data_IF_447235607466
#
_entry.id   IF_447235607466
#
_cell.length_a   1.000
_cell.length_b   1.000
_cell.length_c   1.000
_cell.angle_alpha   90.00
_cell.angle_beta   90.00
_cell.angle_gamma   90.00
#
_symmetry.space_group_name_H-M   'P 1'
#
loop_
_entity.id
_entity.type
_entity.pdbx_description
1 polymer ?
#
# COMPACT_ATOMS: atom_id res chain seq x y z
N UNK A 1 -30.81 -9.11 21.20
CA UNK A 1 -29.36 -9.61 21.30
C UNK A 1 -29.01 -8.80 22.69
N UNK A 2 -28.65 -9.44 23.20
CA UNK A 2 -27.96 -8.53 24.34
C UNK A 2 -26.88 -8.05 23.68
N UNK A 3 -26.73 -6.60 23.67
CA UNK A 3 -25.74 -5.56 23.05
C UNK A 3 -24.53 -6.10 24.33
N UNK A 4 -23.31 -6.26 23.93
CA UNK A 4 -22.11 -6.16 24.53
C UNK A 4 -21.39 -5.65 24.91
N UNK A 5 -21.92 -3.99 24.35
CA UNK A 5 -21.61 -2.67 24.88
C UNK A 5 -21.89 -1.91 26.35
N UNK A 6 -23.30 -2.93 26.80
CA UNK A 6 -24.37 -2.55 28.02
C UNK A 6 -23.54 -3.45 28.61
N UNK A 7 -22.39 -4.86 29.02
CA UNK A 7 -22.32 -5.79 29.57
C UNK A 7 -20.74 -4.86 30.10
N UNK A 8 -20.09 -4.28 29.19
CA UNK A 8 -18.81 -3.72 29.51
C UNK A 8 -18.96 -2.19 30.03
N UNK A 9 -20.08 -1.24 30.05
CA UNK A 9 -20.11 -0.17 30.54
C UNK A 9 -20.05 -0.17 32.00
N UNK A 10 -20.09 -0.95 32.84
CA UNK A 10 -20.24 -0.89 34.33
C UNK A 10 -18.89 -1.26 34.69
N UNK A 11 -18.26 -1.76 34.37
CA UNK A 11 -17.06 -2.51 34.39
C UNK A 11 -15.82 -1.22 33.95
N UNK A 12 -16.10 -0.52 32.92
CA UNK A 12 -15.13 0.80 32.40
C UNK A 12 -15.70 1.74 33.14
N UNK A 13 -17.05 1.98 33.86
CA UNK A 13 -17.31 2.82 34.51
C UNK A 13 -16.56 2.51 36.17
N UNK A 14 -16.26 1.96 37.07
CA UNK A 14 -15.23 1.50 38.05
C UNK A 14 -14.10 1.69 37.78
N UNK A 15 -13.58 1.79 36.47
CA UNK A 15 -12.53 1.92 36.41
C UNK A 15 -11.21 0.74 36.56
N UNK A 16 -11.99 -0.62 36.56
CA UNK A 16 -11.51 -1.62 37.22
C UNK A 16 -11.01 -2.30 35.50
N UNK A 17 -11.58 -2.10 34.65
CA UNK A 17 -11.02 -2.72 33.07
C UNK A 17 -10.38 -1.37 32.26
N UNK A 18 -8.84 -1.85 32.13
CA UNK A 18 -8.93 -1.05 30.98
C UNK A 18 -8.27 -2.22 29.15
N UNK A 19 -9.27 -1.37 28.39
CA UNK A 19 -9.95 -1.85 27.37
C UNK A 19 -8.65 -0.87 26.47
N UNK A 20 -8.16 -1.79 25.43
CA UNK A 20 -8.12 -1.36 24.17
C UNK A 20 -8.73 -2.13 22.65
N UNK A 21 -9.56 -1.27 21.64
CA UNK A 21 -10.24 -1.79 20.99
C UNK A 21 -9.79 -1.19 19.01
N UNK A 22 -9.81 -2.20 17.79
CA UNK A 22 -9.38 -1.80 16.92
C UNK A 22 -10.62 -1.81 16.04
N UNK A 23 -10.88 -0.84 15.09
CA UNK A 23 -12.17 -0.25 14.70
C UNK A 23 -11.94 0.28 12.87
N UNK A 24 -12.50 0.32 11.91
CA UNK A 24 -12.75 1.03 10.91
C UNK A 24 -13.50 2.20 11.41
N UNK A 25 -12.89 3.83 10.83
CA UNK A 25 -13.45 5.33 10.27
C UNK A 25 -14.95 4.83 10.32
N UNK A 26 -15.38 4.03 9.42
CA UNK A 26 -16.72 3.53 9.62
C UNK A 26 -17.79 3.35 10.30
N UNK A 27 -17.18 1.83 11.21
CA UNK A 27 -18.20 0.98 12.10
C UNK A 27 -17.42 2.55 13.42
N UNK A 28 -16.73 3.08 13.35
CA UNK A 28 -16.77 4.02 15.03
C UNK A 28 -17.70 4.91 14.27
N UNK A 29 -17.41 5.73 13.61
CA UNK A 29 -18.86 6.92 13.06
C UNK A 29 -20.69 5.78 13.25
N UNK A 30 -20.52 4.80 13.06
CA UNK A 30 -21.75 3.93 12.85
C UNK A 30 -22.16 3.51 14.20
N UNK A 31 -21.56 3.12 15.22
CA UNK A 31 -21.58 2.12 16.05
C UNK A 31 -21.20 3.24 17.47
N UNK A 32 -19.65 3.50 17.26
CA UNK A 32 -18.92 4.01 18.57
C UNK A 32 -19.77 5.51 19.04
N UNK A 33 -19.57 6.33 17.90
CA UNK A 33 -19.77 7.42 18.18
C UNK A 33 -21.27 8.04 18.67
N UNK A 34 -22.38 7.34 18.42
CA UNK A 34 -23.37 7.33 18.72
C UNK A 34 -23.80 6.99 20.33
N UNK A 35 -22.96 6.56 20.76
CA UNK A 35 -23.47 5.69 21.94
C UNK A 35 -22.16 6.71 23.31
N UNK A 36 -22.81 7.75 23.54
CA UNK A 36 -22.07 8.56 24.52
C UNK A 36 -21.57 8.55 25.43
N UNK A 37 -22.03 7.34 25.90
CA UNK A 37 -21.38 6.44 27.54
C UNK A 37 -20.32 5.96 26.85
N UNK A 38 -19.43 5.16 25.82
CA UNK A 38 -18.66 4.65 25.34
C UNK A 38 -17.83 5.66 24.71
N UNK A 39 -17.98 6.32 24.34
CA UNK A 39 -17.30 7.74 23.31
C UNK A 39 -16.29 8.04 24.59
N UNK A 40 -16.67 8.53 25.58
CA UNK A 40 -16.01 9.88 26.52
C UNK A 40 -15.46 8.78 27.61
N UNK A 41 -15.43 7.64 27.04
CA UNK A 41 -14.37 6.43 27.93
C UNK A 41 -13.22 6.34 27.24
N UNK A 42 -13.60 6.07 26.34
CA UNK A 42 -12.22 6.02 25.66
C UNK A 42 -11.67 7.02 24.43
N UNK A 43 -10.15 7.32 24.76
CA UNK A 43 -9.31 7.81 23.52
C UNK A 43 -9.20 7.53 22.49
N UNK A 44 -9.53 8.28 21.35
CA UNK A 44 -9.46 7.73 19.61
C UNK A 44 -7.97 8.12 19.63
N UNK A 45 -7.35 7.05 19.26
CA UNK A 45 -6.32 6.83 18.26
C UNK A 45 -6.12 6.44 17.04
N UNK A 46 -6.10 7.59 15.90
CA UNK A 46 -5.93 7.73 14.66
C UNK A 46 -4.20 7.03 14.04
N UNK A 47 -5.00 5.74 13.49
CA UNK A 47 -3.42 4.96 12.76
C UNK A 47 -3.62 5.04 11.52
N UNK A 48 -2.78 5.72 11.21
CA UNK A 48 -2.37 6.72 9.42
C UNK A 48 -1.50 5.62 8.37
N UNK A 49 -2.03 5.63 7.08
CA UNK A 49 -1.20 4.53 6.42
C UNK A 49 0.08 4.99 6.59
N UNK A 50 1.11 4.31 6.68
CA UNK A 50 2.45 4.29 7.26
C UNK A 50 2.87 5.34 5.07
N UNK A 51 4.20 5.96 5.42
CA UNK A 51 4.65 6.09 3.86
C UNK A 51 5.50 5.05 3.11
N UNK A 52 5.66 5.41 2.44
CA UNK A 52 6.56 4.22 1.38
C UNK A 52 7.76 4.30 2.07
N UNK A 53 8.41 4.90 2.48
CA UNK A 53 10.37 4.75 3.02
C UNK A 53 9.77 3.58 4.80
N UNK A 54 8.30 4.25 5.55
CA UNK A 54 8.58 3.53 6.37
C UNK A 54 7.82 2.41 6.24
N UNK A 55 7.30 1.95 5.07
CA UNK A 55 6.77 0.98 5.04
C UNK A 55 7.72 -0.25 4.53
N UNK A 56 8.72 0.01 3.96
CA UNK A 56 10.24 -0.27 3.33
C UNK A 56 10.91 -0.81 4.86
N UNK A 57 10.97 0.41 5.92
CA UNK A 57 11.56 -0.20 7.30
C UNK A 57 10.85 -1.16 8.06
N UNK A 58 9.13 -1.59 7.86
CA UNK A 58 8.35 -2.15 8.23
C UNK A 58 8.60 -3.96 7.47
N UNK A 59 8.52 -3.54 6.37
CA UNK A 59 8.98 -5.10 5.48
C UNK A 59 10.27 -5.62 5.72
N UNK A 60 11.43 -4.40 5.90
CA UNK A 60 12.70 -5.28 6.48
C UNK A 60 12.68 -5.79 7.97
N UNK A 61 11.93 -5.79 9.11
CA UNK A 61 12.00 -6.55 9.93
C UNK A 61 11.05 -7.33 9.93
N UNK A 62 10.23 -7.45 8.98
CA UNK A 62 9.24 -8.81 8.82
C UNK A 62 9.91 -9.62 7.73
N UNK A 63 11.20 -9.55 6.95
CA UNK A 63 11.23 -10.08 6.01
C UNK A 63 11.93 -11.48 6.65
N UNK A 64 12.50 -11.58 7.65
CA UNK A 64 13.36 -12.65 8.71
C UNK A 64 12.36 -13.88 8.20
N UNK A 65 10.91 -13.29 8.67
CA UNK A 65 10.44 -14.68 9.33
C UNK A 65 9.33 -15.06 7.75
N UNK A 66 9.41 -13.98 6.67
CA UNK A 66 8.96 -14.63 5.62
C UNK A 66 10.13 -15.66 4.97
N UNK A 67 11.33 -15.11 4.76
CA UNK A 67 12.38 -15.77 4.46
C UNK A 67 12.70 -17.05 4.96
N UNK A 68 12.16 -17.54 6.61
CA UNK A 68 11.73 -18.88 6.98
C UNK A 68 10.59 -19.61 6.67
N UNK A 69 9.50 -18.92 6.62
CA UNK A 69 8.40 -19.72 5.84
C UNK A 69 8.72 -20.05 4.53
N UNK A 70 9.06 -19.41 3.75
CA UNK A 70 9.32 -19.71 2.32
C UNK A 70 10.72 -20.35 2.29
N UNK A 71 11.44 -20.72 2.64
CA UNK A 71 12.72 -20.94 2.72
C UNK A 71 13.39 -20.30 1.19
N UNK A 72 13.02 -18.99 1.06
CA UNK A 72 13.58 -18.04 0.61
C UNK A 72 14.82 -16.93 0.73
N UNK A 73 14.92 -16.15 -0.06
CA UNK A 73 15.85 -15.15 0.64
C UNK A 73 15.53 -13.62 -0.30
N UNK A 74 14.90 -12.57 0.25
CA UNK A 74 14.61 -11.32 -0.34
C UNK A 74 15.60 -10.61 -0.36
N UNK A 75 16.52 -9.76 -1.53
CA UNK A 75 17.45 -8.54 -1.86
C UNK A 75 16.60 -7.66 -1.23
N UNK A 76 17.47 -6.71 -0.77
CA UNK A 76 17.27 -5.58 -0.01
C UNK A 76 16.38 -4.68 -1.31
N UNK A 77 16.66 -4.67 -2.35
CA UNK A 77 15.58 -4.16 -4.14
C UNK A 77 14.50 -4.84 -3.59
N UNK A 78 14.43 -6.15 -3.73
CA UNK A 78 13.27 -6.81 -3.95
C UNK A 78 12.38 -6.06 -3.01
N UNK A 79 12.52 -6.12 -1.26
CA UNK A 79 11.50 -5.05 -0.66
C UNK A 79 11.19 -3.45 -0.80
N UNK A 80 12.23 -3.17 -1.16
CA UNK A 80 11.90 -1.88 -1.58
C UNK A 80 10.90 -2.10 -3.37
N UNK A 81 11.50 -2.52 -4.03
CA UNK A 81 10.30 -2.79 -5.00
C UNK A 81 8.65 -3.25 -4.85
N UNK A 82 9.09 -4.28 -3.92
CA UNK A 82 7.88 -4.66 -3.69
C UNK A 82 6.42 -3.36 -2.85
N UNK A 83 7.41 -2.55 -1.97
CA UNK A 83 6.66 -1.82 -1.76
C UNK A 83 6.11 -0.28 -2.67
N UNK A 84 7.20 -0.03 -3.19
CA UNK A 84 7.09 1.17 -4.58
C UNK A 84 6.03 0.27 -5.49
N UNK A 85 6.18 -0.61 -6.26
CA UNK A 85 5.09 -1.34 -7.16
C UNK A 85 3.92 -1.71 -6.70
N UNK A 86 3.69 -1.72 -5.07
CA UNK A 86 2.28 -1.43 -4.27
C UNK A 86 1.60 -0.60 -3.94
N UNK A 87 2.56 0.47 -3.94
CA UNK A 87 1.81 1.57 -3.55
C UNK A 87 1.60 2.01 -4.83
N UNK A 88 2.09 1.79 -6.17
CA UNK A 88 1.53 2.35 -7.71
C UNK A 88 0.93 1.79 -7.74
N UNK A 89 0.23 0.40 -8.02
CA UNK A 89 -0.39 -0.53 -9.38
C UNK A 89 -1.75 -1.09 -8.07
N UNK A 90 -1.59 -1.39 -6.77
CA UNK A 90 -2.52 -2.03 -5.99
C UNK A 90 -3.23 -1.12 -5.12
N UNK A 91 -4.17 -0.29 -5.65
CA UNK A 91 -5.06 0.35 -4.83
C UNK A 91 -6.61 -0.44 -3.55
N UNK A 92 -6.89 -1.17 -3.78
CA UNK A 92 -7.91 -1.75 -3.14
C UNK A 92 -7.37 -2.24 -1.93
N UNK A 93 -6.02 -1.73 -1.88
CA UNK A 93 -5.75 -2.13 -0.11
C UNK A 93 -4.33 -1.29 0.19
N UNK A 94 -4.26 -0.57 1.75
CA UNK A 94 -3.42 0.09 2.50
C UNK A 94 -1.88 -0.66 2.65
N UNK A 95 -0.95 0.27 2.27
CA UNK A 95 0.39 0.25 3.32
C UNK A 95 0.12 -0.27 4.47
N UNK A 96 1.09 -1.14 5.29
CA UNK A 96 2.21 -1.90 4.44
C UNK A 96 1.33 -3.38 3.94
N UNK A 97 0.16 -3.58 4.86
CA UNK A 97 -0.60 -4.97 3.99
C UNK A 97 -0.34 -5.26 2.65
N UNK A 98 -0.59 -4.74 1.81
CA UNK A 98 -0.37 -4.59 0.53
C UNK A 98 0.65 -5.07 -0.72
N UNK A 99 1.87 -4.19 0.10
CA UNK A 99 3.61 -5.01 0.43
C UNK A 99 3.92 -6.03 0.87
N UNK A 100 3.06 -6.78 2.42
CA UNK A 100 3.07 -7.44 2.68
C UNK A 100 2.86 -8.82 1.44
N UNK A 101 1.62 -8.90 1.17
CA UNK A 101 0.67 -9.88 0.31
C UNK A 101 1.63 -9.80 -0.43
N UNK A 102 2.68 -9.13 -1.37
CA UNK A 102 3.47 -9.05 -2.38
C UNK A 102 4.52 -9.98 -2.02
N UNK A 103 4.80 -9.34 -0.83
CA UNK A 103 5.97 -10.75 -1.17
C UNK A 103 5.51 -12.17 -0.45
N UNK A 104 4.92 -12.12 0.26
CA UNK A 104 4.27 -13.88 0.58
C UNK A 104 4.13 -14.55 -0.67
N UNK A 105 3.22 -13.73 -1.64
CA UNK A 105 2.40 -13.90 -2.93
C UNK A 105 4.00 -14.65 -3.69
N UNK A 106 5.23 -13.40 -3.49
CA UNK A 106 6.48 -13.97 -4.33
C UNK A 106 6.61 -15.43 -3.79
N UNK A 107 7.17 -15.34 -2.43
CA UNK A 107 7.87 -16.21 -1.92
C UNK A 107 6.92 -18.04 -1.74
N UNK A 108 5.69 -17.84 -1.88
CA UNK A 108 4.43 -18.56 -1.92
C UNK A 108 4.75 -19.68 -4.01
N UNK A 109 4.80 -18.05 -4.30
CA UNK A 109 5.70 -18.66 -5.89
C UNK A 109 6.10 -19.48 -6.25
N UNK A 110 7.28 -19.78 -5.35
CA UNK A 110 8.35 -20.39 -5.88
C UNK A 110 8.13 -21.84 -5.10
N UNK A 111 7.69 -22.42 -4.22
CA UNK A 111 6.87 -23.76 -4.32
C UNK A 111 6.13 -24.11 -4.98
N UNK A 112 5.45 -23.36 -5.57
CA UNK A 112 4.70 -23.87 -6.79
C UNK A 112 5.45 -24.61 -7.97
N UNK A 113 7.00 -23.78 -8.11
CA UNK A 113 7.79 -24.19 -9.25
C UNK A 113 8.48 -26.14 -8.75
N UNK A 114 8.36 -26.39 -9.98
CA UNK A 114 9.37 -27.51 -9.89
C UNK A 114 11.00 -27.29 -8.97
N UNK A 115 11.43 -28.49 -8.44
CA UNK A 115 12.60 -27.95 -7.73
C UNK A 115 14.22 -27.19 -8.81
N UNK A 116 13.78 -27.96 -9.87
CA UNK A 116 14.73 -27.77 -10.49
C UNK A 116 15.08 -26.40 -11.01
N UNK A 117 13.68 -25.43 -11.04
CA UNK A 117 12.87 -24.23 -11.52
C UNK A 117 12.94 -23.34 -10.68
N UNK A 118 13.25 -23.93 -9.13
CA UNK A 118 13.12 -22.97 -8.15
C UNK A 118 14.10 -21.89 -7.51
N UNK A 119 13.77 -20.48 -7.19
CA UNK A 119 14.98 -19.90 -6.94
C UNK A 119 14.62 -19.36 -5.28
N UNK A 120 15.85 -19.78 -4.77
CA UNK A 120 16.19 -19.51 -3.44
C UNK A 120 16.57 -18.02 -2.94
N UNK A 121 16.68 -17.33 -3.87
CA UNK A 121 16.88 -15.27 -3.98
C UNK A 121 15.78 -15.25 -4.87
N UNK A 122 14.51 -14.31 -4.31
CA UNK A 122 13.78 -13.52 -5.12
C UNK A 122 14.73 -12.13 -5.23
N UNK A 123 14.52 -11.35 -6.34
CA UNK A 123 14.97 -10.03 -6.59
C UNK A 123 13.67 -9.19 -7.29
N UNK A 124 13.90 -8.08 -7.72
CA UNK A 124 12.71 -7.45 -8.13
C UNK A 124 11.81 -7.68 -9.03
N UNK A 125 12.42 -8.90 -10.15
CA UNK A 125 11.95 -8.69 -11.28
C UNK A 125 10.89 -10.16 -11.05
N UNK A 126 11.12 -10.72 -10.10
CA UNK A 126 9.95 -11.42 -9.27
C UNK A 126 8.95 -10.86 -8.84
N UNK A 127 9.49 -10.11 -8.08
CA UNK A 127 8.33 -9.17 -7.26
C UNK A 127 8.02 -8.22 -8.38
N UNK A 128 8.03 -7.91 -9.50
CA UNK A 128 7.15 -7.30 -10.56
C UNK A 128 6.22 -8.20 -11.54
N UNK A 129 6.63 -9.25 -11.38
CA UNK A 129 5.94 -10.60 -11.98
C UNK A 129 4.77 -11.06 -11.24
N UNK A 130 5.00 -10.60 -9.85
CA UNK A 130 3.83 -11.02 -8.84
C UNK A 130 2.84 -10.02 -8.91
N UNK A 131 3.36 -8.62 -8.87
CA UNK A 131 2.29 -7.69 -8.80
C UNK A 131 1.72 -7.35 -10.24
N UNK A 132 2.53 -7.65 -11.15
CA UNK A 132 1.53 -7.55 -12.73
C UNK A 132 0.36 -8.54 -12.34
N UNK A 133 0.45 -9.78 -12.24
CA UNK A 133 -0.29 -10.53 -11.78
C UNK A 133 -1.74 -10.23 -10.89
N UNK A 134 -1.31 -9.51 -9.35
CA UNK A 134 -2.48 -9.05 -8.70
C UNK A 134 -2.86 -7.77 -9.27
N UNK A 135 -1.81 -7.11 -9.90
CA UNK A 135 -2.54 -5.76 -10.38
C UNK A 135 -3.45 -6.09 -11.70
N UNK A 136 -3.36 -7.34 -12.09
CA UNK A 136 -3.68 -7.46 -13.55
C UNK A 136 -3.56 -6.57 -15.09
N UNK A 137 -2.26 -6.18 -14.90
CA UNK A 137 -1.07 -5.59 -15.57
C UNK A 137 -0.49 -6.91 -16.48
N UNK A 138 -0.13 -5.98 -17.89
CA UNK A 138 0.87 -6.68 -18.36
C UNK A 138 2.50 -6.45 -17.77
N UNK A 139 2.99 -7.42 -17.65
CA UNK A 139 4.18 -7.63 -17.06
C UNK A 139 5.88 -6.33 -17.48
N UNK A 140 5.61 -6.33 -18.57
CA UNK A 140 5.99 -5.38 -19.82
C UNK A 140 5.63 -3.84 -18.98
N UNK A 141 4.90 -3.59 -18.61
CA UNK A 141 4.34 -2.06 -17.94
C UNK A 141 4.82 -1.72 -16.68
N UNK A 142 5.01 -3.02 -15.55
CA UNK A 142 5.43 -2.70 -14.61
C UNK A 142 6.55 -2.03 -13.97
N UNK A 143 7.77 -2.25 -15.20
CA UNK A 143 9.45 -2.04 -15.18
C UNK A 143 9.41 -0.94 -16.26
N UNK A 144 8.57 -0.56 -16.45
CA UNK A 144 8.48 1.39 -17.23
C UNK A 144 8.58 2.12 -16.56
N UNK A 145 8.94 3.21 -16.37
CA UNK A 145 8.58 4.44 -15.88
C UNK A 145 7.28 5.04 -16.73
N UNK A 146 6.58 5.43 -16.52
CA UNK A 146 5.33 6.52 -16.36
C UNK A 146 4.99 7.04 -18.16
N UNK A 147 6.22 8.27 -17.56
CA UNK A 147 7.30 9.24 -18.48
C UNK A 147 7.38 8.25 -20.00
N UNK A 148 7.75 6.67 -20.10
CA UNK A 148 8.06 6.50 -21.47
C UNK A 148 6.86 5.75 -21.81
N UNK A 149 5.79 5.25 -21.08
CA UNK A 149 4.42 4.51 -21.22
C UNK A 149 3.51 5.38 -22.08
N UNK A 150 3.66 6.82 -21.54
CA UNK A 150 3.03 7.87 -21.98
C UNK A 150 3.34 8.58 -23.36
N UNK A 151 4.69 8.93 -23.56
CA UNK A 151 5.84 9.28 -24.60
C UNK A 151 5.20 8.49 -25.70
N UNK A 152 4.67 6.99 -25.46
CA UNK A 152 4.68 5.91 -26.65
C UNK A 152 2.91 6.31 -26.88
N UNK A 153 2.34 6.35 -25.73
CA UNK A 153 0.77 6.38 -25.87
C UNK A 153 0.72 6.83 -26.85
N UNK A 154 0.74 7.97 -27.69
CA UNK A 154 0.01 8.91 -28.77
C UNK A 154 0.04 8.24 -29.83
N UNK A 155 1.67 7.32 -30.38
CA UNK A 155 2.05 6.60 -31.46
C UNK A 155 1.23 4.79 -31.17
N UNK A 156 1.01 4.51 -30.35
CA UNK A 156 0.40 3.06 -29.83
C UNK A 156 -1.43 3.45 -29.98
N UNK A 157 -1.59 4.36 -29.51
CA UNK A 157 -3.38 4.64 -30.22
C UNK A 157 -3.22 5.19 -31.45
N UNK A 158 -2.31 5.88 -32.51
CA UNK A 158 -2.02 6.10 -33.48
C UNK A 158 -2.52 4.63 -34.18
N UNK A 159 -1.49 3.44 -33.89
CA UNK A 159 -1.47 2.20 -34.46
C UNK A 159 -2.78 1.20 -34.59
N UNK A 160 -3.67 1.47 -33.36
CA UNK A 160 -4.80 0.87 -33.22
C UNK A 160 -5.95 1.48 -33.76
N UNK A 161 -6.32 2.49 -33.30
CA UNK A 161 -7.28 3.48 -33.71
C UNK A 161 -6.98 4.19 -34.87
N UNK A 162 -8.18 4.31 -36.08
CA UNK A 162 -7.58 4.73 -37.36
C UNK A 162 -8.56 5.98 -37.20
N UNK A 163 -8.54 7.06 -38.07
CA UNK A 163 -9.69 7.86 -37.85
C UNK A 163 -9.95 9.18 -37.34
N UNK A 164 -9.64 8.75 -36.08
CA UNK A 164 -9.57 10.14 -34.79
C UNK A 164 -8.36 10.85 -34.45
N UNK A 165 -7.88 11.79 -35.08
CA UNK A 165 -6.72 12.17 -34.98
C UNK A 165 -7.02 12.96 -33.73
N UNK A 166 -7.54 14.03 -33.97
CA UNK A 166 -8.16 15.20 -32.92
C UNK A 166 -8.42 14.70 -31.65
N UNK A 167 -8.93 13.69 -31.48
CA UNK A 167 -9.49 13.18 -30.20
C UNK A 167 -8.22 12.19 -29.51
N UNK A 168 -7.17 11.49 -30.34
CA UNK A 168 -5.88 11.04 -29.47
C UNK A 168 -5.07 11.90 -29.11
N UNK A 169 -5.13 13.30 -30.16
CA UNK A 169 -4.31 14.34 -29.55
C UNK A 169 -4.45 15.08 -28.76
N UNK A 170 -5.69 14.86 -28.34
CA UNK A 170 -6.54 15.70 -26.82
C UNK A 170 -6.40 15.05 -26.02
N UNK A 171 -6.31 13.54 -26.06
CA UNK A 171 -6.16 12.69 -25.06
C UNK A 171 -4.76 12.24 -23.97
N UNK A 172 -3.51 12.32 -25.27
CA UNK A 172 -2.52 12.63 -25.32
C UNK A 172 -1.73 13.85 -24.03
N UNK A 173 -2.97 15.32 -24.74
CA UNK A 173 -2.95 16.84 -23.86
C UNK A 173 -2.90 16.09 -22.77
N UNK A 174 -4.43 15.93 -22.52
CA UNK A 174 -4.68 15.70 -20.85
C UNK A 174 -4.17 14.86 -20.01
N UNK A 175 -3.87 13.67 -20.46
CA UNK A 175 -2.71 13.01 -19.88
C UNK A 175 -1.54 13.80 -19.32
N UNK A 176 -0.56 14.31 -20.12
CA UNK A 176 0.61 15.21 -19.81
C UNK A 176 0.20 16.30 -18.93
N UNK A 177 -0.97 17.06 -19.25
CA UNK A 177 -1.10 17.72 -18.39
C UNK A 177 -1.48 17.57 -16.45
N UNK A 178 -2.30 16.51 -16.26
CA UNK A 178 -2.34 16.46 -15.07
C UNK A 178 -1.16 15.45 -14.15
N UNK A 179 -0.11 15.05 -14.96
CA UNK A 179 1.46 15.04 -14.84
C UNK A 179 2.31 16.18 -14.32
N UNK A 180 1.81 17.17 -14.91
CA UNK A 180 2.37 18.41 -14.38
C UNK A 180 1.65 19.09 -13.72
N UNK A 181 0.96 18.52 -13.14
CA UNK A 181 0.11 19.03 -12.03
C UNK A 181 0.06 18.44 -10.65
N UNK A 182 1.06 17.45 -10.00
CA UNK A 182 1.33 17.29 -9.49
C UNK A 182 2.12 18.28 -8.19
N UNK A 183 1.55 18.81 -6.93
CA UNK A 183 1.82 19.22 -6.26
C UNK A 183 3.64 19.05 -5.86
N UNK A 184 4.58 20.13 -6.19
CA UNK A 184 6.08 19.99 -5.69
C UNK A 184 5.69 19.64 -3.83
N UNK A 185 6.83 18.81 -3.59
CA UNK A 185 6.70 18.89 -2.28
C UNK A 185 7.27 20.25 -1.76
N UNK A 186 6.16 20.68 -0.93
CA UNK A 186 5.99 22.13 -0.30
C UNK A 186 7.71 21.71 1.01
N UNK A 187 8.45 22.25 0.55
CA UNK A 187 9.58 22.32 1.64
C UNK A 187 9.33 22.69 3.10
N UNK A 188 9.64 21.39 4.04
CA UNK A 188 9.70 21.01 5.31
C UNK A 188 10.29 22.35 6.10
N UNK A 189 9.17 22.90 6.96
CA UNK A 189 9.70 24.30 7.56
C UNK A 189 10.25 24.06 8.44
N UNK A 190 12.03 25.20 8.92
CA UNK A 190 12.87 24.06 9.69
C UNK A 190 12.22 24.11 11.20
N UNK A 191 12.82 23.29 11.87
CA UNK A 191 12.11 22.67 13.35
C UNK A 191 12.75 23.89 14.43
N UNK A 192 12.22 24.35 14.73
CA UNK A 192 12.37 25.50 15.79
C UNK A 192 12.87 24.90 17.03
N UNK A 193 14.10 25.27 17.25
CA UNK A 193 14.49 24.96 18.16
C UNK A 193 15.00 25.74 19.93
N UNK A 194 13.63 25.10 20.75
CA UNK A 194 12.84 25.81 22.08
C UNK A 194 14.40 25.88 22.74
N UNK A 195 15.36 26.52 22.81
CA UNK A 195 16.27 26.70 24.03
C UNK A 195 15.36 27.37 24.95
N UNK A 196 15.06 26.59 25.86
CA UNK A 196 14.62 26.79 27.56
C UNK A 196 15.80 27.12 28.32
N UNK A 197 15.60 28.57 29.03
CA UNK A 197 17.02 29.03 29.62
C UNK A 197 16.22 28.58 31.31
#
# INVERSE_FOLDING_TARGET
>A
AMDASNLLKPALQGGKLRCMGSTTYKEFRQHFEKDRALSRRFQKIDVNEPSVEDSVKILRGLKPYFESHHDVKYTADAIRTAVELAARYINDRKLPDKAIDVIDEAGAAQHLLPDSKRRKTIGPKEIEAVVAKIARIPPKNVSKDDAEVLRDLEKTLKRVVFGQDKAKSRQAFFTSRMEASKPISAPVPPKYSSRVS
#
